data_IF_096773281249
#
_entry.id   IF_096773281249
#
_cell.length_a   1.000
_cell.length_b   1.000
_cell.length_c   1.000
_cell.angle_alpha   90.00
_cell.angle_beta   90.00
_cell.angle_gamma   90.00
#
_symmetry.space_group_name_H-M   'P 1'
#
loop_
_entity.id
_entity.type
_entity.pdbx_description
1 polymer ?
#
# COMPACT_ATOMS: atom_id res chain seq x y z
N UNK A 1 -2.03 17.58 -2.33
CA UNK A 1 -2.59 16.48 -3.05
C UNK A 1 -1.93 14.78 -3.13
N UNK A 2 -0.41 14.71 -3.72
CA UNK A 2 0.30 13.72 -3.20
C UNK A 2 0.07 12.52 -1.54
N UNK A 3 -0.01 13.34 -0.74
CA UNK A 3 -0.02 12.69 0.36
C UNK A 3 -1.14 12.33 0.80
N UNK A 4 -2.21 13.58 0.30
CA UNK A 4 -3.62 12.58 0.73
C UNK A 4 -4.18 11.30 -0.06
N UNK A 5 -3.60 11.80 -1.41
CA UNK A 5 -3.67 10.12 -2.23
C UNK A 5 -2.75 8.87 -1.52
N UNK A 6 -1.44 9.64 -1.48
CA UNK A 6 -0.70 8.27 0.07
C UNK A 6 -1.29 7.58 0.87
N UNK A 7 -2.01 8.67 1.61
CA UNK A 7 -3.05 8.44 2.78
C UNK A 7 -4.21 7.24 2.43
N UNK A 8 -5.09 7.74 1.36
CA UNK A 8 -5.82 6.92 1.09
C UNK A 8 -5.65 5.07 0.55
N UNK A 9 -4.40 5.29 -0.39
CA UNK A 9 -4.07 4.30 -0.17
C UNK A 9 -3.01 3.20 0.18
N UNK A 10 -2.78 3.91 1.25
CA UNK A 10 -1.84 3.33 2.04
C UNK A 10 -2.13 2.08 2.97
N UNK A 11 -3.59 1.97 3.47
CA UNK A 11 -3.73 0.46 4.38
C UNK A 11 -4.25 0.12 3.35
N UNK A 12 -4.74 -0.37 2.14
CA UNK A 12 -4.58 -0.98 0.59
C UNK A 12 -3.31 -1.58 0.33
N UNK A 13 -2.52 -0.66 0.44
CA UNK A 13 -0.92 -1.18 -0.16
C UNK A 13 -0.17 -1.94 1.17
N UNK A 14 -0.88 -1.35 2.51
CA UNK A 14 -0.08 -2.45 3.81
C UNK A 14 -0.12 -3.86 3.38
N UNK A 15 -1.62 -4.07 3.26
CA UNK A 15 -2.24 -5.52 3.15
C UNK A 15 -1.24 -6.44 2.37
N UNK A 16 -1.33 -5.94 1.29
CA UNK A 16 -0.40 -6.89 0.04
C UNK A 16 0.95 -6.74 0.55
N UNK A 17 1.61 -5.04 1.03
CA UNK A 17 2.90 -5.66 1.37
C UNK A 17 3.40 -6.80 2.69
N UNK A 18 2.53 -7.17 3.84
CA UNK A 18 1.90 -8.00 4.44
C UNK A 18 2.60 -8.88 3.67
N UNK A 19 1.69 -9.71 2.97
CA UNK A 19 1.37 -10.81 2.26
C UNK A 19 2.90 -11.13 1.57
N UNK A 20 3.37 -9.83 0.59
CA UNK A 20 4.58 -10.01 0.16
C UNK A 20 5.57 -10.01 0.94
N UNK A 21 5.82 -9.35 2.14
CA UNK A 21 6.46 -9.98 3.50
C UNK A 21 6.73 -11.03 3.95
N UNK A 22 6.00 -11.74 3.88
CA UNK A 22 5.51 -13.38 4.40
C UNK A 22 6.11 -14.15 3.01
N UNK A 23 6.21 -14.02 1.81
CA UNK A 23 6.66 -14.45 0.79
C UNK A 23 8.53 -14.59 0.82
N UNK A 24 8.65 -13.05 1.42
CA UNK A 24 10.11 -12.86 1.24
C UNK A 24 10.76 -13.17 2.05
N UNK A 25 10.24 -13.42 3.44
CA UNK A 25 10.65 -14.21 4.73
C UNK A 25 10.65 -15.82 4.20
N UNK A 26 9.99 -16.21 3.50
CA UNK A 26 10.49 -17.45 3.21
C UNK A 26 11.30 -18.37 2.66
N UNK A 27 11.42 -17.05 1.18
CA UNK A 27 12.76 -16.98 0.67
C UNK A 27 13.58 -16.81 0.98
N UNK A 28 14.00 -15.87 2.18
CA UNK A 28 15.15 -15.39 2.57
C UNK A 28 15.56 -16.81 3.42
N UNK A 29 14.72 -17.44 4.44
CA UNK A 29 14.56 -18.61 4.68
C UNK A 29 15.23 -20.27 4.08
N UNK A 30 14.74 -19.91 3.36
CA UNK A 30 14.53 -21.51 2.08
C UNK A 30 16.42 -21.00 1.55
N UNK A 31 16.86 -19.85 1.28
CA UNK A 31 17.92 -19.84 0.39
C UNK A 31 18.86 -19.50 1.52
N UNK A 32 19.07 -19.03 2.89
CA UNK A 32 20.22 -18.99 3.84
C UNK A 32 20.25 -20.70 4.19
N UNK A 33 19.18 -21.74 3.99
CA UNK A 33 19.47 -22.75 5.28
C UNK A 33 19.98 -23.82 3.43
N UNK A 34 19.67 -23.63 2.28
CA UNK A 34 20.09 -24.41 1.33
C UNK A 34 20.98 -23.99 0.64
N UNK A 35 21.35 -22.84 0.67
CA UNK A 35 22.34 -22.12 -0.14
C UNK A 35 23.76 -21.85 0.86
N UNK A 36 23.70 -21.74 1.89
CA UNK A 36 24.48 -20.90 3.28
C UNK A 36 25.81 -21.55 3.26
N UNK A 37 25.41 -23.54 3.30
CA UNK A 37 26.53 -24.18 3.52
C UNK A 37 27.42 -23.29 1.93
N UNK A 38 27.22 -23.55 0.71
CA UNK A 38 27.92 -23.29 -0.11
C UNK A 38 28.28 -22.07 -0.84
N UNK A 39 27.64 -20.71 -0.44
CA UNK A 39 27.70 -19.41 -1.08
C UNK A 39 27.82 -18.42 -0.12
N UNK A 40 29.08 -17.83 -0.12
CA UNK A 40 29.32 -17.04 0.81
C UNK A 40 27.85 -15.97 0.84
N UNK A 41 27.31 -15.33 -0.07
CA UNK A 41 26.40 -14.52 0.31
C UNK A 41 25.22 -14.70 0.74
N UNK A 42 25.28 -16.60 1.08
CA UNK A 42 23.90 -17.02 1.56
C UNK A 42 24.56 -16.91 3.22
N UNK A 43 25.54 -16.86 3.77
CA UNK A 43 25.92 -17.48 5.14
C UNK A 43 25.31 -16.45 6.23
N UNK A 44 24.42 -15.37 6.29
CA UNK A 44 23.82 -14.90 7.42
C UNK A 44 21.96 -14.71 6.46
N UNK A 45 21.38 -14.50 7.25
CA UNK A 45 19.73 -14.19 6.49
C UNK A 45 20.16 -12.52 6.13
N UNK A 46 21.20 -11.48 6.57
CA UNK A 46 21.31 -10.13 6.10
C UNK A 46 21.71 -10.38 4.75
N UNK A 47 22.66 -11.33 4.75
CA UNK A 47 23.00 -10.71 3.12
C UNK A 47 22.04 -11.54 2.31
N UNK A 48 21.56 -12.94 2.69
CA UNK A 48 20.55 -13.19 2.19
C UNK A 48 19.36 -12.22 1.73
N UNK A 49 19.07 -11.41 2.57
CA UNK A 49 17.87 -10.13 2.49
C UNK A 49 18.34 -8.88 1.15
N UNK A 50 19.67 -8.55 1.63
CA UNK A 50 20.37 -7.81 0.77
C UNK A 50 20.72 -8.14 -0.63
N UNK A 51 20.85 -9.59 -0.84
CA UNK A 51 21.07 -10.20 -2.18
C UNK A 51 19.43 -10.21 -2.59
N UNK A 52 18.36 -10.57 -2.33
CA UNK A 52 17.05 -10.93 -2.72
C UNK A 52 16.40 -9.16 -3.05
N UNK A 53 16.90 -8.26 -2.29
CA UNK A 53 16.71 -7.01 -2.17
C UNK A 53 17.09 -6.89 -3.69
N UNK A 54 18.37 -6.45 -3.84
CA UNK A 54 19.12 -6.17 -4.75
C UNK A 54 18.71 -6.90 -6.10
N UNK A 55 17.83 -8.20 -6.15
CA UNK A 55 17.50 -9.25 -7.02
C UNK A 55 16.25 -8.41 -7.36
N UNK A 56 15.48 -7.65 -6.51
CA UNK A 56 14.41 -6.93 -6.91
C UNK A 56 14.47 -5.71 -7.38
N UNK A 57 15.58 -5.28 -6.98
CA UNK A 57 15.56 -4.00 -7.75
C UNK A 57 16.49 -4.19 -9.38
N UNK A 58 16.87 -5.70 -9.72
CA UNK A 58 17.27 -5.91 -10.94
C UNK A 58 18.78 -5.52 -10.50
N UNK A 59 19.08 -5.31 -9.92
CA UNK A 59 20.49 -5.65 -9.78
C UNK A 59 21.31 -7.02 -9.24
N UNK A 60 22.53 -7.04 -9.87
CA UNK A 60 23.48 -8.39 -9.84
C UNK A 60 22.60 -9.90 -10.20
N UNK A 61 21.72 -9.54 -11.23
CA UNK A 61 20.94 -11.44 -11.41
C UNK A 61 22.11 -11.73 -12.42
N UNK A 62 22.53 -11.62 -12.81
CA UNK A 62 23.95 -12.20 -13.83
C UNK A 62 24.85 -12.56 -13.11
N UNK A 63 25.87 -11.76 -11.89
CA UNK A 63 26.82 -11.86 -11.33
C UNK A 63 26.34 -13.03 -10.00
N UNK A 64 24.98 -13.20 -9.67
CA UNK A 64 24.54 -14.28 -8.62
C UNK A 64 24.67 -15.81 -9.35
N UNK A 65 24.21 -15.83 -10.40
CA UNK A 65 24.24 -16.88 -11.41
C UNK A 65 25.25 -17.76 -11.66
N UNK A 66 26.56 -16.39 -11.94
CA UNK A 66 28.10 -16.86 -12.15
C UNK A 66 28.96 -17.54 -11.29
N UNK A 67 28.05 -16.58 -9.63
CA UNK A 67 29.18 -17.52 -8.91
C UNK A 67 28.38 -18.84 -8.17
N UNK A 68 27.16 -19.61 -8.34
CA UNK A 68 26.83 -20.47 -8.14
C UNK A 68 27.04 -21.46 -9.23
N UNK A 69 27.81 -20.86 -10.27
CA UNK A 69 28.38 -22.21 -11.70
C UNK A 69 29.75 -23.13 -10.98
N UNK A 70 30.45 -22.83 -10.04
CA UNK A 70 30.75 -23.75 -9.67
C UNK A 70 30.78 -24.56 -8.64
N UNK A 71 29.42 -24.53 -7.75
CA UNK A 71 28.72 -25.70 -6.91
C UNK A 71 28.06 -27.10 -7.53
N UNK A 72 28.07 -28.13 -7.37
CA UNK A 72 27.64 -29.27 -7.55
C UNK A 72 26.36 -29.23 -8.63
N UNK A 73 26.33 -30.09 -9.56
CA UNK A 73 24.98 -29.98 -10.54
C UNK A 73 23.62 -29.44 -9.83
N UNK A 74 23.55 -30.42 -8.85
CA UNK A 74 22.26 -30.36 -8.01
C UNK A 74 21.76 -28.54 -7.26
N UNK A 75 22.58 -28.22 -7.20
CA UNK A 75 22.74 -27.19 -6.27
C UNK A 75 23.03 -25.50 -7.27
N UNK A 76 23.41 -25.93 -7.98
CA UNK A 76 23.09 -25.03 -9.27
C UNK A 76 21.96 -25.05 -9.70
N UNK A 77 21.53 -26.32 -9.96
CA UNK A 77 20.09 -26.26 -10.21
C UNK A 77 19.08 -26.18 -9.43
N UNK A 78 19.17 -25.95 -8.11
CA UNK A 78 18.21 -25.85 -7.01
C UNK A 78 18.46 -24.03 -7.00
N UNK A 79 19.72 -23.42 -6.88
CA UNK A 79 19.80 -22.01 -7.27
C UNK A 79 19.06 -20.98 -8.40
N UNK A 80 19.23 -22.08 -9.44
CA UNK A 80 18.73 -21.35 -10.65
C UNK A 80 17.22 -21.37 -10.53
N UNK A 81 16.54 -22.36 -10.24
CA UNK A 81 15.06 -22.44 -9.65
C UNK A 81 14.39 -21.46 -9.20
N UNK A 82 15.27 -21.38 -7.81
CA UNK A 82 15.06 -20.78 -6.57
C UNK A 82 15.21 -19.11 -7.03
N UNK A 83 15.98 -18.59 -7.93
CA UNK A 83 16.59 -16.83 -8.25
C UNK A 83 14.92 -17.05 -9.37
N UNK A 84 15.07 -17.56 -10.07
CA UNK A 84 14.20 -17.13 -11.37
C UNK A 84 12.23 -17.48 -10.55
N UNK A 85 12.22 -18.54 -10.05
CA UNK A 85 10.82 -18.39 -9.17
C UNK A 85 10.92 -17.35 -8.46
N UNK A 86 11.78 -16.64 -8.04
CA UNK A 86 11.99 -15.52 -6.70
C UNK A 86 11.65 -14.33 -7.42
N UNK A 87 12.01 -13.76 -8.76
CA UNK A 87 12.22 -12.65 -9.52
C UNK A 87 10.78 -12.71 -10.41
N UNK A 88 10.66 -14.05 -10.77
CA UNK A 88 9.34 -14.06 -11.96
C UNK A 88 8.23 -13.84 -10.66
N UNK A 89 7.96 -14.56 -9.58
CA UNK A 89 6.33 -14.23 -8.49
C UNK A 89 6.80 -12.81 -8.08
N UNK A 90 8.23 -12.43 -7.89
CA UNK A 90 8.02 -10.51 -7.39
C UNK A 90 7.54 -9.84 -8.14
N UNK A 91 7.82 -10.26 -9.75
CA UNK A 91 7.47 -9.72 -11.10
C UNK A 91 5.74 -9.40 -11.01
N UNK A 92 5.52 -10.96 -10.73
CA UNK A 92 3.83 -11.05 -11.02
C UNK A 92 3.15 -9.96 -9.91
N UNK A 93 3.57 -10.40 -8.41
CA UNK A 93 3.18 -9.72 -7.72
C UNK A 93 2.77 -7.96 -7.26
N UNK A 94 4.12 -7.27 -8.22
CA UNK A 94 4.06 -5.62 -8.18
C UNK A 94 3.32 -5.83 -9.30
N UNK A 95 3.10 -6.15 -10.13
CA UNK A 95 2.37 -6.15 -11.79
C UNK A 95 0.84 -6.23 -11.01
N UNK A 96 0.48 -7.31 -10.36
CA UNK A 96 -0.96 -7.24 -9.27
C UNK A 96 -1.39 -5.93 -8.11
N UNK A 97 -0.17 -5.72 -7.73
CA UNK A 97 -0.37 -4.50 -6.44
C UNK A 97 -0.68 -3.14 -7.85
N UNK A 98 0.10 -3.35 -8.94
CA UNK A 98 -0.42 -2.00 -9.66
C UNK A 98 -1.91 -1.79 -10.39
N UNK A 99 -1.90 -3.05 -10.62
CA UNK A 99 -3.47 -3.35 -11.62
C UNK A 99 -4.46 -2.90 -10.18
N UNK A 100 -4.30 -3.39 -9.26
CA UNK A 100 -5.33 -3.75 -7.51
C UNK A 100 -5.64 -2.22 -7.46
N UNK A 101 -4.45 -1.20 -7.24
CA UNK A 101 -4.23 0.17 -6.84
C UNK A 101 -4.98 0.91 -7.78
N UNK A 102 -5.09 0.86 -9.45
CA UNK A 102 -5.85 1.02 -10.37
C UNK A 102 -7.08 0.93 -10.36
N UNK A 103 -7.38 -0.87 -10.18
CA UNK A 103 -8.67 -1.07 -10.05
C UNK A 103 -9.55 0.04 -9.16
N UNK A 104 -8.75 -0.21 -7.83
CA UNK A 104 -9.60 0.32 -6.17
C UNK A 104 -9.70 1.90 -6.79
N UNK A 105 -8.57 3.04 -7.35
CA UNK A 105 -8.87 4.28 -7.71
C UNK A 105 -9.78 4.11 -8.52
N UNK A 106 -10.45 3.47 -9.52
CA UNK A 106 -11.29 3.30 -10.74
C UNK A 106 -12.52 3.31 -10.26
N UNK A 107 -12.48 2.13 -8.87
CA UNK A 107 -14.12 1.98 -9.07
C UNK A 107 -14.32 3.11 -7.59
N UNK A 108 -13.49 4.01 -6.78
CA UNK A 108 -13.91 4.81 -6.51
C UNK A 108 -14.31 6.10 -7.51
N UNK A 109 -13.51 6.53 -8.20
CA UNK A 109 -14.01 7.78 -9.24
C UNK A 109 -15.14 7.29 -9.88
N UNK A 110 -15.47 6.06 -10.02
CA UNK A 110 -16.85 5.68 -10.78
C UNK A 110 -17.75 5.74 -9.82
N UNK A 111 -17.63 5.06 -8.19
CA UNK A 111 -18.80 5.05 -7.35
C UNK A 111 -18.95 6.99 -6.95
N UNK A 112 -18.39 7.78 -7.12
CA UNK A 112 -18.43 9.37 -7.31
C UNK A 112 -19.09 9.57 -7.96
N UNK A 113 -19.25 9.39 -9.72
CA UNK A 113 -19.81 9.99 -10.31
C UNK A 113 -20.98 9.03 -10.52
N UNK A 114 -21.46 7.82 -10.50
CA UNK A 114 -22.92 7.35 -10.45
C UNK A 114 -23.09 7.08 -9.28
N UNK A 115 -22.94 7.79 -8.16
CA UNK A 115 -23.70 7.59 -7.05
C UNK A 115 -23.31 9.09 -6.14
N UNK A 116 -24.39 9.34 -5.65
CA UNK A 116 -24.26 10.67 -4.99
C UNK A 116 -23.66 10.77 -4.05
N UNK A 117 -22.98 12.26 -4.00
CA UNK A 117 -21.95 12.23 -3.01
C UNK A 117 -22.02 12.13 -1.70
N UNK A 118 -21.39 10.79 -0.68
CA UNK A 118 -21.98 10.76 0.63
C UNK A 118 -21.35 12.06 1.08
N UNK A 119 -22.41 12.59 1.53
CA UNK A 119 -22.02 13.91 1.87
C UNK A 119 -21.79 13.48 3.35
N UNK A 120 -20.42 14.00 3.76
CA UNK A 120 -19.92 14.05 5.27
C UNK A 120 -20.58 15.03 6.11
N UNK A 121 -21.05 13.86 7.27
CA UNK A 121 -21.87 15.04 7.93
C UNK A 121 -21.71 16.15 8.75
N UNK A 122 -20.91 16.51 8.07
CA UNK A 122 -19.95 18.18 7.83
C UNK A 122 -20.70 19.25 6.81
N UNK A 123 -20.77 18.32 5.77
CA UNK A 123 -21.46 18.70 4.32
C UNK A 123 -23.02 18.64 4.97
N UNK A 124 -23.45 17.77 5.18
CA UNK A 124 -25.29 17.77 5.91
C UNK A 124 -25.31 18.80 7.04
N UNK A 125 -24.53 18.70 7.78
CA UNK A 125 -24.59 20.30 9.07
C UNK A 125 -24.72 21.52 8.00
N UNK A 126 -23.70 21.33 7.31
CA UNK A 126 -23.44 23.16 6.29
C UNK A 126 -24.75 23.20 5.17
N UNK A 127 -25.36 22.05 4.76
CA UNK A 127 -26.39 22.24 3.94
C UNK A 127 -27.39 22.53 4.63
N UNK A 128 -27.87 22.16 5.75
CA UNK A 128 -28.72 22.45 7.05
C UNK A 128 -28.77 23.92 7.44
N UNK A 129 -28.02 24.66 7.39
CA UNK A 129 -27.31 25.96 7.45
C UNK A 129 -27.97 27.04 6.07
N UNK A 130 -29.15 27.11 6.20
CA UNK A 130 -29.65 28.03 4.99
C UNK A 130 -30.17 29.20 5.69
N UNK A 131 -28.33 29.97 5.89
CA UNK A 131 -28.46 31.05 6.67
C UNK A 131 -27.66 32.12 5.72
N UNK A 132 -28.25 32.89 4.88
CA UNK A 132 -27.95 34.07 4.08
C UNK A 132 -26.41 34.85 4.45
N UNK A 133 -25.73 35.35 4.02
CA UNK A 133 -24.73 35.66 4.10
C UNK A 133 -25.12 37.35 4.40
N UNK A 134 -26.10 38.13 4.28
CA UNK A 134 -27.30 39.18 4.82
C UNK A 134 -27.78 38.86 5.94
N UNK A 135 -27.92 37.94 6.77
CA UNK A 135 -29.26 37.34 7.77
C UNK A 135 -28.70 38.57 8.72
N UNK A 136 -27.68 38.93 9.09
CA UNK A 136 -27.37 40.07 10.33
C UNK A 136 -26.94 39.35 11.48
N UNK A 137 -27.18 38.02 11.90
CA UNK A 137 -27.86 36.86 13.19
C UNK A 137 -26.28 37.01 13.84
N UNK A 138 -25.21 37.62 12.90
CA UNK A 138 -23.65 37.75 13.90
C UNK A 138 -23.41 38.73 14.13
N UNK A 139 -24.16 39.86 14.59
CA UNK A 139 -23.63 41.28 14.86
C UNK A 139 -23.71 40.77 16.70
N UNK A 140 -22.60 40.69 16.97
CA UNK A 140 -22.61 40.82 18.81
C UNK A 140 -22.75 42.32 19.37
N UNK A 141 -24.44 42.13 19.55
CA UNK A 141 -24.54 43.52 20.14
C UNK A 141 -25.48 43.11 21.39
N UNK A 142 -25.46 43.18 22.50
CA UNK A 142 -26.12 43.90 23.88
C UNK A 142 -27.62 43.83 23.72
N UNK A 143 -28.10 43.71 24.47
CA UNK A 143 -29.18 43.70 25.31
C UNK A 143 -30.17 43.89 24.41
N UNK A 144 -31.47 42.74 25.68
CA UNK A 144 -32.83 42.90 25.89
C UNK A 144 -33.74 41.97 25.19
N UNK A 145 -34.51 41.42 25.80
CA UNK A 145 -35.98 40.95 25.62
C UNK A 145 -36.40 39.83 24.56
N UNK A 146 -36.30 38.51 24.76
CA UNK A 146 -37.58 37.45 24.49
C UNK A 146 -38.72 38.25 24.14
N UNK A 147 -39.42 37.23 23.18
CA UNK A 147 -40.87 37.16 23.07
C UNK A 147 -40.66 35.71 22.54
N UNK A 148 -41.53 35.03 23.20
CA UNK A 148 -42.50 33.56 23.23
C UNK A 148 -43.01 33.18 22.26
N UNK A 149 -42.02 32.50 20.88
CA UNK A 149 -42.48 31.97 20.17
C UNK A 149 -42.00 31.26 18.86
N UNK A 150 -40.98 29.85 19.29
CA UNK A 150 -40.65 28.88 18.53
C UNK A 150 -40.16 27.91 19.36
N UNK A 151 -41.43 26.96 19.83
CA UNK A 151 -41.44 25.49 20.38
C UNK A 151 -40.05 24.93 19.84
N UNK A 152 -39.45 23.64 20.67
CA UNK A 152 -38.71 22.47 20.28
C UNK A 152 -39.67 21.40 19.50
N UNK A 153 -38.93 20.42 19.13
CA UNK A 153 -39.33 19.55 19.98
C UNK A 153 -39.10 18.46 18.08
N UNK A 154 -38.25 17.07 18.53
CA UNK A 154 -38.12 15.90 17.33
C UNK A 154 -37.22 16.27 16.09
#
# INVERSE_FOLDING_TARGET
ILIVTLRVALPNVLRFCCCVAVIYLGYCFCGWIVLGPHHSKFRSLSMVSECLFSLVNGDDMFATFAALRPSGALVWLFSQVYLYSFSALFIYMVLSLFIALITGSYDTIKNQSEGDTPVSQLQAFIAQCQDSPKSGKFRRDSSTSCPALCCCGR
#
